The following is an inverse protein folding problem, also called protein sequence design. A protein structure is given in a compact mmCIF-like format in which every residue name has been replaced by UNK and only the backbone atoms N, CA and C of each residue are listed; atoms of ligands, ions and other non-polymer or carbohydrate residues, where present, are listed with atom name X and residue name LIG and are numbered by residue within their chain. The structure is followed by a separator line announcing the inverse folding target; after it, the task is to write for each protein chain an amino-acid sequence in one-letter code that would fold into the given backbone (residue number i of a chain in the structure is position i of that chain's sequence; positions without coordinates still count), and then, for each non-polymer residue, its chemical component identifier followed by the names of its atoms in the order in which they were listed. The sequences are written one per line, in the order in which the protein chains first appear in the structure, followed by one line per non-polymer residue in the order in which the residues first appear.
data_IF_245155645726
#
_entry.id   IF_245155645726
#
_cell.length_a   1.000
_cell.length_b   1.000
_cell.length_c   1.000
_cell.angle_alpha   90.00
_cell.angle_beta   90.00
_cell.angle_gamma   90.00
#
_symmetry.space_group_name_H-M   'P 1'
#
loop_
_entity.id
_entity.type
_entity.pdbx_description
1 polymer ?
#
# COMPACT_ATOMS: atom_id res chain seq x y z
N UNK A 1 16.02 -6.17 -3.67
CA UNK A 1 15.19 -5.07 -3.86
C UNK A 1 14.34 -5.58 -4.83
N UNK A 2 12.92 -5.55 -4.38
CA UNK A 2 11.41 -5.90 -4.82
C UNK A 2 11.47 -5.10 -6.10
N UNK A 3 10.75 -5.71 -7.47
CA UNK A 3 10.48 -4.47 -8.50
C UNK A 3 8.91 -4.31 -7.86
N UNK A 4 8.53 -3.20 -7.97
CA UNK A 4 7.47 -2.24 -7.84
C UNK A 4 6.41 -2.36 -9.45
N UNK A 5 5.37 -3.66 -8.74
CA UNK A 5 4.25 -3.01 -9.88
C UNK A 5 2.88 -2.72 -9.75
N UNK A 6 2.37 -1.57 -10.19
CA UNK A 6 1.43 -1.02 -9.83
C UNK A 6 -0.11 -1.67 -10.88
N UNK A 7 -0.89 -2.26 -9.61
CA UNK A 7 -2.26 -2.41 -10.42
C UNK A 7 -2.89 -1.35 -10.82
N UNK A 8 -3.98 -1.85 -11.87
CA UNK A 8 -4.42 -0.66 -12.34
C UNK A 8 -5.37 0.42 -11.29
N UNK A 9 -6.28 -1.12 -10.28
CA UNK A 9 -6.77 0.04 -9.22
C UNK A 9 -6.26 1.28 -8.32
N UNK A 10 -5.05 0.43 -8.31
CA UNK A 10 -4.14 1.30 -7.37
C UNK A 10 -3.39 2.81 -8.08
N UNK A 11 -3.38 2.79 -9.89
CA UNK A 11 -3.00 4.00 -10.34
C UNK A 11 -4.22 4.80 -10.31
N UNK A 12 -5.16 4.22 -10.38
CA UNK A 12 -6.71 5.50 -10.05
C UNK A 12 -6.69 5.93 -9.25
N UNK A 13 -6.69 5.27 -8.11
CA UNK A 13 -6.60 5.49 -6.80
C UNK A 13 -5.75 6.65 -6.47
N UNK A 14 -4.56 6.25 -6.52
CA UNK A 14 -2.98 7.06 -6.74
C UNK A 14 -3.68 8.61 -7.42
N UNK A 15 -4.02 8.51 -8.56
CA UNK A 15 -4.15 9.73 -9.32
C UNK A 15 -5.63 10.10 -8.55
N UNK A 16 -6.52 9.96 -8.45
CA UNK A 16 -7.57 10.50 -7.54
C UNK A 16 -7.07 11.49 -5.94
N UNK A 17 -6.18 10.37 -5.01
CA UNK A 17 -5.87 11.00 -3.60
C UNK A 17 -4.60 11.90 -4.23
N UNK A 18 -4.01 11.83 -5.20
CA UNK A 18 -2.84 12.67 -5.34
C UNK A 18 -3.62 14.22 -5.68
N UNK A 19 -4.65 14.58 -6.08
CA UNK A 19 -5.30 15.60 -6.29
C UNK A 19 -5.28 16.64 -4.86
N UNK A 20 -5.89 16.06 -3.66
CA UNK A 20 -6.50 16.19 -2.39
C UNK A 20 -5.29 16.72 -1.61
N UNK A 21 -5.77 18.00 -1.18
CA UNK A 21 -4.39 19.22 -0.65
C UNK A 21 -3.99 17.95 0.78
N UNK A 22 -4.86 17.30 1.40
CA UNK A 22 -4.14 16.74 2.63
C UNK A 22 -3.98 15.31 2.53
N UNK A 23 -3.15 14.96 1.84
CA UNK A 23 -2.72 13.30 0.67
C UNK A 23 -1.31 13.72 0.90
N UNK A 24 -0.48 13.11 1.84
CA UNK A 24 0.75 13.08 1.68
C UNK A 24 1.77 12.18 0.93
N UNK A 25 2.51 12.40 -0.29
CA UNK A 25 2.50 11.61 -1.38
C UNK A 25 3.87 11.10 -0.58
N UNK A 26 4.46 11.77 -0.35
CA UNK A 26 5.94 11.95 0.52
C UNK A 26 5.81 10.41 1.44
N UNK A 27 4.84 10.48 1.86
CA UNK A 27 4.69 9.42 3.76
C UNK A 27 4.67 8.27 2.27
N UNK A 28 3.76 8.59 1.47
CA UNK A 28 3.27 7.34 0.55
C UNK A 28 4.81 6.90 -0.29
N UNK A 29 5.43 7.42 -0.89
CA UNK A 29 6.44 7.09 -0.93
C UNK A 29 7.76 6.24 -0.28
N UNK A 30 7.84 6.83 1.04
CA UNK A 30 8.38 6.47 1.97
C UNK A 30 8.03 5.11 2.18
N UNK A 31 6.97 4.44 2.23
CA UNK A 31 6.66 3.33 2.66
C UNK A 31 7.12 2.49 1.42
N UNK A 32 6.64 2.94 0.18
CA UNK A 32 6.81 2.14 -1.14
C UNK A 32 8.27 1.66 -1.16
N UNK A 33 9.21 2.63 -0.88
CA UNK A 33 10.37 2.96 -0.68
C UNK A 33 11.08 1.46 0.08
N UNK A 34 10.74 1.64 1.14
CA UNK A 34 10.82 1.08 2.45
C UNK A 34 10.40 -0.63 2.32
N UNK A 35 9.29 -0.60 1.28
CA UNK A 35 8.57 -1.76 1.42
C UNK A 35 9.47 -3.03 0.02
N UNK A 36 9.39 -2.01 -0.97
CA UNK A 36 10.38 -2.35 -1.85
C UNK A 36 12.25 -2.95 -1.57
N UNK A 37 12.69 -2.21 -0.58
CA UNK A 37 13.88 -2.60 0.19
C UNK A 37 13.75 -3.74 0.88
N UNK A 38 12.94 -4.77 1.03
CA UNK A 38 12.90 -5.34 1.69
C UNK A 38 13.02 -5.39 3.10
N UNK A 39 12.44 -4.13 3.82
CA UNK A 39 12.85 -3.28 5.22
C UNK A 39 11.56 -3.30 6.10
N UNK A 40 11.33 -3.41 6.91
CA UNK A 40 10.11 -3.70 7.86
C UNK A 40 9.64 -2.23 8.13
N UNK A 41 8.46 -1.93 8.12
CA UNK A 41 8.51 -0.71 8.12
C UNK A 41 8.39 -0.29 10.05
N UNK A 42 8.15 1.04 10.34
CA UNK A 42 7.56 1.74 11.57
C UNK A 42 6.64 1.06 11.96
N UNK A 43 6.51 1.04 13.06
CA UNK A 43 5.14 0.37 13.79
C UNK A 43 3.66 1.35 13.35
N UNK A 44 4.35 2.70 13.60
CA UNK A 44 3.06 3.71 13.30
C UNK A 44 2.35 3.18 12.09
N UNK A 45 2.94 2.69 11.07
CA UNK A 45 2.22 2.47 9.80
C UNK A 45 1.69 1.54 10.02
N UNK A 46 1.79 0.25 11.42
CA UNK A 46 0.16 -0.43 11.38
C UNK A 46 0.65 -1.70 10.41
N UNK A 47 1.38 -1.89 9.51
CA UNK A 47 1.75 -3.02 8.23
C UNK A 47 1.03 -4.72 9.25
N UNK A 48 0.03 -5.22 8.31
CA UNK A 48 -0.60 -6.32 8.46
C UNK A 48 -0.73 -6.77 7.41
N UNK A 49 -1.22 -8.56 8.15
CA UNK A 49 -1.92 -9.23 7.16
C UNK A 49 -2.85 -9.19 7.41
N UNK A 50 -4.04 -9.18 6.44
CA UNK A 50 -5.00 -9.08 6.50
C UNK A 50 -5.79 -10.76 6.18
N UNK A 51 -7.13 -10.81 6.77
CA UNK A 51 -7.47 -12.11 7.00
C UNK A 51 -8.80 -12.46 6.14
N UNK A 52 -9.59 -13.46 6.49
CA UNK A 52 -10.58 -14.15 5.48
C UNK A 52 -10.37 -13.92 4.17
N UNK A 53 -11.37 -13.22 3.13
CA UNK A 53 -11.41 -13.27 1.74
C UNK A 53 -10.22 -12.58 1.14
N UNK A 54 -9.59 -11.46 2.16
CA UNK A 54 -8.00 -11.04 1.70
C UNK A 54 -6.72 -11.28 2.63
N UNK A 55 -6.71 -12.58 2.78
CA UNK A 55 -5.50 -13.12 4.00
C UNK A 55 -4.67 -12.67 3.13
N UNK A 56 -4.26 -12.93 1.60
CA UNK A 56 -3.01 -12.81 0.63
C UNK A 56 -2.88 -11.48 0.52
N UNK A 57 -3.90 -10.36 0.96
CA UNK A 57 -3.04 -9.16 0.97
C UNK A 57 -2.12 -8.47 2.24
N UNK A 58 -1.33 -7.44 2.04
CA UNK A 58 -1.28 -6.67 3.54
C UNK A 58 -2.02 -5.39 2.96
N UNK A 59 -1.83 -4.79 4.75
CA UNK A 59 -2.40 -3.64 4.38
C UNK A 59 -1.32 -2.47 5.31
N UNK A 60 -1.42 -1.72 5.17
CA UNK A 60 -0.70 -0.15 6.17
C UNK A 60 -1.24 1.02 5.92
N UNK A 61 -1.20 1.55 7.48
CA UNK A 61 -1.89 3.16 7.29
C UNK A 61 -0.25 3.68 6.83
N UNK A 62 -0.88 4.77 5.20
CA UNK A 62 -0.38 5.52 5.52
C UNK A 62 -0.38 7.26 6.10
N UNK A 63 -1.82 8.04 6.40
CA UNK A 63 -1.98 9.18 6.71
C UNK A 63 -2.98 9.07 6.89
N UNK A 64 -3.59 9.70 8.19
CA UNK A 64 -5.06 9.69 8.45
C UNK A 64 -5.79 8.56 7.97
N UNK A 65 -6.84 8.55 7.21
CA UNK A 65 -7.67 7.52 7.04
C UNK A 65 -7.19 6.49 5.54
N UNK A 66 -6.04 7.10 5.30
CA UNK A 66 -5.63 6.41 4.07
C UNK A 66 -4.49 5.43 4.13
N UNK A 67 -5.47 4.18 3.51
CA UNK A 67 -4.30 2.55 3.46
C UNK A 67 -3.95 2.37 2.58
N UNK A 68 -2.88 1.54 2.58
CA UNK A 68 -2.44 0.98 1.11
C UNK A 68 -2.07 -0.29 1.31
N UNK A 69 -2.86 -1.14 0.08
CA UNK A 69 -3.26 -2.36 0.13
C UNK A 69 -2.01 -2.84 -0.98
N UNK A 70 -1.10 -4.21 -0.50
CA UNK A 70 -0.36 -4.67 -1.46
C UNK A 70 -0.08 -6.22 -1.08
N UNK A 71 0.51 -7.18 -1.90
CA UNK A 71 0.90 -8.13 -1.92
C UNK A 71 2.44 -7.94 -2.34
N UNK A 72 3.33 -9.37 -1.25
CA UNK A 72 4.67 -9.27 -1.15
C UNK A 72 4.92 -10.41 -1.82
N UNK A 73 5.56 -10.81 -3.41
CA UNK A 73 6.17 -12.47 -3.72
C UNK A 73 7.45 -11.80 -3.43
N UNK A 74 7.88 -12.70 -2.48
CA UNK A 74 9.37 -12.85 -2.28
C UNK A 74 9.71 -14.30 -3.47
N UNK A 75 9.17 -15.30 -3.35
CA UNK A 75 10.05 -15.82 -4.63
C UNK A 75 10.43 -15.30 -5.74
N UNK A 76 9.99 -14.45 -6.67
CA UNK A 76 10.46 -13.37 -7.44
C UNK A 76 10.04 -12.63 -7.09
N UNK A 77 10.75 -11.51 -6.15
CA UNK A 77 10.55 -10.55 -6.03
C UNK A 77 10.07 -9.33 -6.31
N UNK A 78 8.77 -9.33 -6.12
CA UNK A 78 7.70 -7.98 -6.50
C UNK A 78 6.89 -8.12 -5.55
N UNK A 79 6.85 -6.64 -5.47
CA UNK A 79 5.76 -5.94 -4.91
C UNK A 79 4.70 -5.42 -5.41
N UNK A 80 3.36 -5.97 -5.23
CA UNK A 80 2.26 -5.56 -6.18
C UNK A 80 1.01 -4.97 -5.24
N UNK A 81 1.27 -2.83 -5.68
CA UNK A 81 0.91 -2.21 -4.92
C UNK A 81 -0.79 -2.24 -5.51
N UNK A 82 -1.63 -2.93 -4.66
CA UNK A 82 -2.70 -3.82 -5.33
C UNK A 82 -3.93 -2.39 -5.12
N UNK A 83 -4.08 -1.64 -3.99
CA UNK A 83 -4.99 -0.68 -3.93
C UNK A 83 -4.99 0.30 -2.76
N UNK A 84 -5.35 1.45 -3.14
CA UNK A 84 -5.17 2.84 -1.85
C UNK A 84 -6.48 3.66 -1.73
N UNK A 85 -6.45 3.94 -0.67
CA UNK A 85 -8.07 4.67 -0.26
C UNK A 85 -8.02 4.34 1.34
N UNK A 86 -9.65 4.81 1.49
CA UNK A 86 -9.97 4.53 3.27
C UNK A 86 -10.76 3.11 3.10
N UNK A 87 -10.93 2.89 4.17
CA UNK A 87 -11.45 1.23 4.69
C UNK A 87 -12.16 0.79 3.68
N UNK A 88 -13.12 1.87 3.26
CA UNK A 88 -14.64 1.52 2.62
C UNK A 88 -14.08 1.60 1.25
N UNK A 89 -12.94 2.14 0.62
CA UNK A 89 -12.84 1.96 -0.51
C UNK A 89 -12.22 0.67 -0.53
N UNK A 90 -11.19 0.02 0.00
CA UNK A 90 -10.41 -1.28 -0.05
C UNK A 90 -11.55 -2.42 0.07
N UNK A 91 -12.46 -2.14 0.98
CA UNK A 91 -13.25 -3.50 1.25
C UNK A 91 -14.88 -3.59 1.16
N UNK A 92 -15.24 -2.85 -0.18
CA UNK A 92 -16.49 -2.54 -0.26
C UNK A 92 -16.81 -3.53 -1.25
#
# INVERSE_FOLDING_TARGET
MYRVVLSRKYKTALKRFSRRANFDQQVLEEIVVTLARGEVLLSKYQDHQLTGEFQEYRECHVKNNILLMYQKYEDILVLLLVNLGTHDDLFR
#
